data_IF_033271159356
#
_entry.id   IF_033271159356
#
_cell.length_a   1.000
_cell.length_b   1.000
_cell.length_c   1.000
_cell.angle_alpha   90.00
_cell.angle_beta   90.00
_cell.angle_gamma   90.00
#
_symmetry.space_group_name_H-M   'P 1'
#
loop_
_entity.id
_entity.type
_entity.pdbx_description
1 polymer ?
#
# COMPACT_ATOMS: atom_id res chain seq x y z
N UNK A 1 -13.04 1.76 1.96
CA UNK A 1 -13.01 1.35 0.46
C UNK A 1 -12.84 0.68 -0.01
N UNK A 2 -13.35 -0.08 -0.71
CA UNK A 2 -13.21 -1.40 -1.47
C UNK A 2 -11.78 -1.57 -2.09
N UNK A 3 -10.92 -2.63 -1.57
CA UNK A 3 -9.84 -2.69 -1.96
C UNK A 3 -9.41 -2.49 -3.67
N UNK A 4 -10.75 -2.81 -4.71
CA UNK A 4 -10.40 -2.65 -6.06
C UNK A 4 -10.39 -1.06 -6.15
N UNK A 5 -11.19 -0.35 -5.79
CA UNK A 5 -11.33 0.95 -6.28
C UNK A 5 -10.17 1.66 -5.74
N UNK A 6 -9.16 1.61 -4.60
CA UNK A 6 -7.79 1.58 -4.64
C UNK A 6 -7.17 1.17 -5.32
N UNK A 7 -7.17 0.24 -5.61
CA UNK A 7 -6.21 -0.06 -6.78
C UNK A 7 -6.67 0.67 -8.29
N UNK A 8 -7.73 0.85 -8.63
CA UNK A 8 -8.10 1.96 -9.62
C UNK A 8 -7.29 2.96 -10.01
N UNK A 9 -7.76 3.65 -8.36
CA UNK A 9 -7.46 4.74 -8.14
C UNK A 9 -5.55 5.50 -8.00
N UNK A 10 -4.67 3.94 -7.35
CA UNK A 10 -3.22 4.54 -7.30
C UNK A 10 -3.21 4.29 -9.05
N UNK A 11 -3.78 3.32 -9.49
CA UNK A 11 -3.24 3.02 -10.76
C UNK A 11 -3.46 4.21 -11.87
N UNK A 12 -4.48 4.77 -11.28
CA UNK A 12 -4.69 6.33 -12.56
C UNK A 12 -4.03 7.30 -12.14
N UNK A 13 -3.52 7.41 -10.91
CA UNK A 13 -2.36 8.58 -10.03
C UNK A 13 -1.32 7.85 -9.65
N UNK A 14 -0.26 7.61 -9.99
CA UNK A 14 0.60 7.05 -9.31
C UNK A 14 1.73 8.15 -8.43
N UNK A 15 1.30 9.64 -8.78
CA UNK A 15 2.61 10.64 -8.18
C UNK A 15 1.89 11.21 -6.68
N UNK A 16 -0.08 11.02 -6.49
CA UNK A 16 -0.37 11.33 -5.16
C UNK A 16 -0.67 10.38 -4.11
N UNK A 17 0.18 9.37 -3.90
CA UNK A 17 -0.44 8.13 -3.50
C UNK A 17 -0.22 8.48 -1.86
N UNK A 18 -0.83 8.16 -1.49
CA UNK A 18 -0.54 8.01 0.32
C UNK A 18 -0.39 7.05 1.24
N UNK A 19 1.13 6.95 1.56
CA UNK A 19 1.55 6.02 2.55
C UNK A 19 0.55 5.11 2.77
N UNK A 20 -0.21 5.37 3.62
CA UNK A 20 -1.48 4.25 4.33
C UNK A 20 -1.89 3.37 3.20
N UNK A 21 -2.26 3.80 2.23
CA UNK A 21 -2.65 3.53 0.68
C UNK A 21 -2.24 2.60 -0.07
N UNK A 22 -0.74 2.89 0.11
CA UNK A 22 0.17 1.38 -0.24
C UNK A 22 0.03 0.56 0.44
N UNK A 23 0.37 0.86 1.97
CA UNK A 23 0.42 -0.45 2.72
C UNK A 23 -0.64 -1.40 2.93
N UNK A 24 -2.12 -1.02 2.32
CA UNK A 24 -3.34 -1.47 1.98
C UNK A 24 -3.24 -1.90 1.10
N UNK A 25 -2.51 -1.70 0.35
CA UNK A 25 -2.35 -2.55 -1.54
C UNK A 25 -1.44 -3.32 -1.00
N UNK A 26 -0.61 -3.39 -0.84
CA UNK A 26 0.70 -4.04 -0.61
C UNK A 26 0.33 -5.45 0.19
N UNK A 27 -0.16 -5.12 1.60
CA UNK A 27 -1.15 -6.16 2.31
C UNK A 27 -2.51 -7.10 1.40
N UNK A 28 -2.79 -6.43 0.89
CA UNK A 28 -4.21 -6.85 -0.24
C UNK A 28 -3.69 -7.73 -1.46
N UNK A 29 -2.46 -7.74 -1.64
CA UNK A 29 -1.34 -8.33 -2.96
C UNK A 29 -1.07 -9.70 -1.48
N UNK A 30 -1.40 -9.88 -0.25
CA UNK A 30 -0.75 -10.73 0.21
C UNK A 30 0.55 -10.39 0.97
N UNK A 31 1.34 -9.43 0.75
CA UNK A 31 2.69 -9.40 1.57
C UNK A 31 2.50 -9.32 3.37
N UNK A 32 3.37 -9.53 3.49
CA UNK A 32 3.38 -8.98 5.27
C UNK A 32 4.48 -8.57 5.83
N UNK A 33 4.07 -7.48 6.66
CA UNK A 33 4.97 -6.51 6.97
C UNK A 33 5.87 -7.34 7.83
N UNK A 34 7.51 -7.46 7.55
CA UNK A 34 8.36 -7.99 8.00
C UNK A 34 9.68 -7.42 9.36
N UNK A 35 9.40 -6.05 8.92
CA UNK A 35 9.90 -5.54 9.41
C UNK A 35 9.68 -3.53 9.48
N UNK A 36 9.44 -3.25 10.72
CA UNK A 36 9.61 -1.48 10.56
C UNK A 36 10.81 -1.08 11.42
N UNK A 37 11.27 0.31 11.28
CA UNK A 37 12.10 0.86 11.44
C UNK A 37 11.69 2.33 11.47
N UNK A 38 11.44 3.35 12.37
CA UNK A 38 10.91 4.03 12.30
C UNK A 38 9.75 4.51 11.40
N UNK A 39 9.81 5.62 10.07
CA UNK A 39 8.78 5.26 9.22
C UNK A 39 8.68 4.35 7.74
N UNK A 40 9.70 3.37 7.97
CA UNK A 40 10.62 2.44 6.79
C UNK A 40 9.83 1.00 7.16
N UNK A 41 9.14 1.13 6.44
CA UNK A 41 8.49 -0.48 6.54
C UNK A 41 8.68 -1.65 5.41
N UNK A 42 8.99 -2.73 6.03
CA UNK A 42 9.66 -3.74 4.91
C UNK A 42 9.03 -4.92 5.01
N UNK A 43 8.41 -4.96 3.77
CA UNK A 43 6.98 -6.57 3.44
C UNK A 43 8.17 -7.86 3.15
N UNK A 44 7.52 -8.74 3.25
CA UNK A 44 7.94 -9.93 2.42
C UNK A 44 6.58 -11.04 1.69
#
# INVERSE_FOLDING_TARGET
MNRRKLYDRVRNSQTNVRFSDLVRLVEAFGFVLDRQRGSHHVYT
#
